data_IF_476727414067
#
_entry.id   IF_476727414067
#
_cell.length_a   1.000
_cell.length_b   1.000
_cell.length_c   1.000
_cell.angle_alpha   90.00
_cell.angle_beta   90.00
_cell.angle_gamma   90.00
#
_symmetry.space_group_name_H-M   'P 1'
#
loop_
_entity.id
_entity.type
_entity.pdbx_description
1 polymer ?
#
# COMPACT_ATOMS: atom_id res chain seq x y z
N UNK A 1 -27.42 -4.11 -9.31
CA UNK A 1 -26.00 -4.26 -8.02
C UNK A 1 -25.25 -3.02 -8.29
N UNK A 2 -24.54 -2.36 -7.28
CA UNK A 2 -24.05 -1.64 -7.26
C UNK A 2 -22.49 -1.78 -7.72
N UNK A 3 -21.89 -0.72 -8.60
CA UNK A 3 -20.70 -1.12 -9.21
C UNK A 3 -19.76 -1.77 -8.32
N UNK A 4 -19.37 -1.80 -6.98
CA UNK A 4 -18.96 -2.24 -6.28
C UNK A 4 -19.14 -3.97 -6.04
N UNK A 5 -20.12 -4.11 -6.27
CA UNK A 5 -20.38 -5.78 -6.02
C UNK A 5 -20.20 -6.05 -7.24
N UNK A 6 -20.73 -5.60 -8.38
CA UNK A 6 -19.83 -6.07 -9.94
C UNK A 6 -18.33 -6.18 -9.67
N UNK A 7 -17.69 -5.18 -9.46
CA UNK A 7 -16.41 -5.39 -9.96
C UNK A 7 -15.40 -6.35 -9.11
N UNK A 8 -16.32 -6.74 -7.51
CA UNK A 8 -15.64 -7.43 -6.71
C UNK A 8 -16.41 -9.03 -6.68
N UNK A 9 -17.74 -9.37 -7.27
CA UNK A 9 -18.12 -10.53 -7.33
C UNK A 9 -18.27 -11.17 -8.79
N UNK A 10 -17.98 -9.74 -9.51
CA UNK A 10 -18.61 -10.29 -11.41
C UNK A 10 -17.31 -10.32 -11.94
N UNK A 11 -17.84 -11.15 -13.37
CA UNK A 11 -16.98 -11.77 -13.92
C UNK A 11 -15.79 -11.13 -15.22
N UNK A 12 -15.54 -10.23 -15.10
CA UNK A 12 -14.87 -8.98 -15.93
C UNK A 12 -15.32 -7.96 -15.02
N UNK A 13 -13.92 -7.87 -14.53
CA UNK A 13 -13.39 -6.79 -13.54
C UNK A 13 -13.00 -5.38 -15.06
N UNK A 14 -12.66 -5.46 -15.80
CA UNK A 14 -11.85 -4.58 -16.63
C UNK A 14 -13.38 -4.26 -17.38
N UNK A 15 -14.24 -4.96 -18.06
CA UNK A 15 -15.54 -4.07 -18.07
C UNK A 15 -16.06 -3.52 -17.34
N UNK A 16 -16.37 -3.42 -16.24
CA UNK A 16 -17.50 -2.94 -15.08
C UNK A 16 -15.92 -1.90 -14.72
N UNK A 17 -15.00 -1.95 -14.60
CA UNK A 17 -13.92 -0.77 -14.08
C UNK A 17 -14.22 0.59 -15.19
N UNK A 18 -13.83 0.26 -16.52
CA UNK A 18 -14.34 1.22 -17.73
C UNK A 18 -15.44 2.00 -18.04
N UNK A 19 -16.49 1.27 -17.41
CA UNK A 19 -18.22 1.61 -17.48
C UNK A 19 -18.33 2.35 -16.15
N UNK A 20 -17.52 2.39 -15.00
CA UNK A 20 -18.23 3.31 -14.46
C UNK A 20 -17.89 5.00 -13.92
N UNK A 21 -19.11 5.59 -14.27
CA UNK A 21 -19.41 7.10 -14.66
C UNK A 21 -18.25 8.07 -13.13
N UNK A 22 -17.31 8.89 -14.34
CA UNK A 22 -16.49 9.72 -13.39
C UNK A 22 -18.10 10.89 -12.63
N UNK A 23 -17.78 10.95 -11.07
CA UNK A 23 -18.63 11.72 -10.55
C UNK A 23 -17.59 13.13 -10.30
N UNK A 24 -16.59 13.33 -10.98
CA UNK A 24 -15.56 14.73 -11.06
C UNK A 24 -14.84 14.62 -11.83
N UNK A 25 -14.60 15.85 -12.78
CA UNK A 25 -13.54 15.71 -14.01
C UNK A 25 -11.87 15.13 -12.91
N UNK A 26 -11.35 14.80 -13.76
CA UNK A 26 -9.87 14.20 -12.76
C UNK A 26 -8.96 15.45 -12.01
N UNK A 27 -8.72 15.33 -11.03
CA UNK A 27 -8.13 16.44 -10.23
C UNK A 27 -8.90 17.48 -9.60
N UNK A 28 -10.14 17.03 -9.69
CA UNK A 28 -11.49 17.75 -8.96
C UNK A 28 -11.44 17.72 -7.27
N UNK A 29 -10.49 16.36 -6.98
CA UNK A 29 -10.87 16.30 -5.30
C UNK A 29 -10.31 14.58 -4.97
N UNK A 30 -9.99 14.27 -3.98
CA UNK A 30 -9.82 13.16 -3.75
C UNK A 30 -10.76 12.29 -2.87
N UNK A 31 -10.74 10.53 -3.79
CA UNK A 31 -11.34 9.94 -3.31
C UNK A 31 -11.05 8.58 -2.87
N UNK A 32 -10.98 7.75 -2.03
CA UNK A 32 -10.37 6.24 -2.28
C UNK A 32 -11.37 5.63 -2.74
N UNK A 33 -10.52 4.58 -3.82
CA UNK A 33 -11.42 4.43 -4.96
C UNK A 33 -10.69 3.22 -5.46
N UNK A 34 -11.61 1.99 -5.34
CA UNK A 34 -10.87 0.44 -6.07
C UNK A 34 -11.01 0.52 -7.38
N UNK A 35 -11.90 1.41 -8.42
CA UNK A 35 -12.21 1.27 -9.53
C UNK A 35 -10.77 1.74 -10.29
N UNK A 36 -10.36 2.83 -9.76
CA UNK A 36 -9.20 3.34 -10.29
C UNK A 36 -8.42 2.56 -10.22
N UNK A 37 -7.78 2.02 -8.91
CA UNK A 37 -6.57 0.76 -8.86
C UNK A 37 -7.20 -0.09 -10.26
N UNK A 38 -8.29 -0.54 -10.69
CA UNK A 38 -8.63 -1.55 -11.26
C UNK A 38 -8.04 -0.90 -13.10
N UNK A 39 -8.67 0.19 -13.04
CA UNK A 39 -8.26 1.02 -14.18
C UNK A 39 -6.99 1.03 -14.59
N UNK A 40 -5.85 1.57 -13.58
CA UNK A 40 -4.04 1.07 -13.78
C UNK A 40 -4.36 0.10 -14.22
N UNK A 41 -4.70 -1.36 -13.38
CA UNK A 41 -4.27 -2.31 -13.66
C UNK A 41 -4.55 -2.85 -15.29
N UNK A 42 -5.74 -2.52 -15.55
CA UNK A 42 -6.63 -2.50 -17.32
C UNK A 42 -5.28 -1.87 -18.04
N UNK A 43 -4.76 -0.73 -17.63
CA UNK A 43 -3.40 0.26 -18.51
C UNK A 43 -2.40 -0.77 -18.44
N UNK A 44 -2.04 -1.24 -16.96
CA UNK A 44 -0.71 -2.16 -17.28
C UNK A 44 -0.81 -3.28 -18.50
N UNK A 45 -1.51 -4.30 -18.29
CA UNK A 45 -2.03 -5.43 -18.98
C UNK A 45 -1.93 -5.22 -20.66
N UNK A 46 -2.81 -3.87 -21.05
CA UNK A 46 -2.66 -3.48 -22.20
C UNK A 46 -1.25 -3.06 -22.63
N UNK A 47 -0.57 -2.16 -21.55
CA UNK A 47 0.76 -1.77 -22.33
C UNK A 47 1.60 -2.11 -22.07
N UNK A 48 1.95 -3.71 -21.57
CA UNK A 48 2.89 -4.49 -21.40
C UNK A 48 2.82 -6.10 -22.16
N UNK A 49 1.26 -6.36 -22.16
CA UNK A 49 1.10 -7.49 -23.19
C UNK A 49 0.95 -8.53 -22.02
N UNK A 50 1.05 -8.07 -20.90
CA UNK A 50 1.27 -9.50 -19.86
C UNK A 50 0.19 -9.49 -19.05
N UNK A 51 -0.60 -10.64 -18.35
CA UNK A 51 -1.06 -10.54 -17.03
C UNK A 51 -0.55 -10.10 -16.30
N UNK A 52 -1.48 -9.49 -15.48
CA UNK A 52 -1.32 -8.67 -13.97
C UNK A 52 0.14 -8.92 -12.93
N UNK A 53 -0.81 -10.14 -12.39
CA UNK A 53 -0.04 -11.35 -11.82
C UNK A 53 1.29 -11.30 -12.25
N UNK A 54 1.28 -12.13 -13.62
CA UNK A 54 2.82 -12.48 -14.25
C UNK A 54 3.52 -11.06 -13.83
N UNK A 55 3.16 -9.75 -14.85
CA UNK A 55 3.87 -8.40 -14.22
C UNK A 55 4.62 -8.34 -13.42
N UNK A 56 3.56 -8.01 -12.25
CA UNK A 56 4.09 -8.14 -10.85
C UNK A 56 5.25 -8.83 -10.15
N UNK A 57 4.58 -10.27 -10.96
CA UNK A 57 6.40 -11.52 -10.10
C UNK A 57 7.38 -11.52 -10.33
N UNK A 58 7.12 -11.14 -12.11
CA UNK A 58 8.64 -10.55 -12.21
C UNK A 58 9.56 -9.26 -12.27
N UNK A 59 8.40 -7.95 -12.39
CA UNK A 59 9.09 -6.74 -11.96
C UNK A 59 9.39 -6.70 -10.31
N UNK A 60 8.69 -7.25 -9.66
CA UNK A 60 9.03 -6.79 -8.54
C UNK A 60 8.64 -8.28 -6.95
N UNK A 61 7.88 -8.93 -7.38
CA UNK A 61 7.66 -10.35 -5.90
C UNK A 61 8.69 -11.03 -6.07
N UNK A 62 9.36 -11.52 -7.44
CA UNK A 62 10.50 -12.58 -7.88
C UNK A 62 12.08 -11.30 -7.13
N UNK A 63 12.21 -10.20 -7.36
CA UNK A 63 13.19 -9.41 -7.64
C UNK A 63 13.61 -8.95 -5.90
N UNK A 64 12.78 -9.16 -5.13
CA UNK A 64 12.65 -8.81 -3.76
C UNK A 64 12.83 -10.41 -3.02
N UNK A 65 12.72 -10.88 -4.05
CA UNK A 65 13.16 -12.42 -2.90
C UNK A 65 11.76 -13.36 -2.10
N UNK A 66 10.57 -12.50 -2.39
CA UNK A 66 9.43 -13.24 -2.13
C UNK A 66 8.99 -14.56 -2.42
N UNK A 67 8.45 -15.40 -1.81
CA UNK A 67 7.49 -16.51 -1.91
C UNK A 67 6.44 -16.71 -2.75
N UNK A 68 5.94 -17.84 -2.66
CA UNK A 68 4.05 -18.32 -3.53
C UNK A 68 3.85 -16.69 -2.75
N UNK A 69 2.82 -16.39 -3.96
CA UNK A 69 1.74 -15.50 -3.77
C UNK A 69 0.53 -15.36 -4.56
N UNK A 70 -0.84 -15.29 -4.03
CA UNK A 70 -1.96 -15.53 -5.18
C UNK A 70 -2.69 -14.01 -5.37
N UNK A 71 -3.40 -13.92 -6.74
CA UNK A 71 -4.34 -12.89 -6.97
C UNK A 71 -5.68 -13.71 -6.72
N UNK A 72 -6.53 -13.06 -6.44
CA UNK A 72 -8.23 -13.45 -6.68
C UNK A 72 -8.31 -12.62 -8.34
N UNK A 73 -8.22 -13.76 -9.10
CA UNK A 73 -9.13 -13.36 -10.56
C UNK A 73 -10.26 -12.97 -10.78
N UNK A 74 -10.81 -12.53 -11.05
CA UNK A 74 -12.24 -12.02 -11.67
C UNK A 74 -13.15 -13.47 -12.45
N UNK A 75 -12.18 -14.03 -13.20
CA UNK A 75 -12.92 -15.72 -13.58
C UNK A 75 -11.48 -16.70 -13.86
N UNK A 76 -11.87 -17.91 -13.86
CA UNK A 76 -10.62 -18.80 -14.11
C UNK A 76 -10.31 -18.32 -15.50
N UNK A 77 -8.39 -18.14 -15.58
CA UNK A 77 -7.81 -17.46 -16.75
C UNK A 77 -8.22 -16.20 -16.93
N UNK A 78 -9.01 -15.20 -15.64
CA UNK A 78 -9.12 -14.03 -16.06
C UNK A 78 -8.15 -12.67 -15.35
N UNK A 79 -8.67 -11.58 -15.45
CA UNK A 79 -7.77 -10.80 -14.86
C UNK A 79 -7.93 -10.28 -13.37
N UNK A 80 -6.93 -10.03 -12.89
CA UNK A 80 -6.50 -9.92 -11.14
C UNK A 80 -7.24 -8.70 -10.77
N UNK A 81 -8.01 -8.89 -9.57
CA UNK A 81 -8.83 -8.02 -8.79
C UNK A 81 -7.82 -7.23 -8.34
N UNK A 82 -7.26 -6.27 -9.16
CA UNK A 82 -6.08 -5.26 -8.72
C UNK A 82 -5.99 -4.51 -7.64
N UNK A 83 -6.78 -4.21 -7.13
CA UNK A 83 -7.83 -3.14 -6.43
C UNK A 83 -7.71 -4.14 -4.56
N UNK A 84 -7.42 -5.15 -4.60
CA UNK A 84 -7.76 -5.76 -3.30
C UNK A 84 -7.19 -7.47 -3.37
N UNK A 85 -7.31 -8.40 -2.64
CA UNK A 85 -7.08 -9.61 -3.21
C UNK A 85 -6.10 -10.22 -2.99
N UNK A 86 -4.48 -9.31 -2.99
CA UNK A 86 -3.42 -10.18 -2.83
C UNK A 86 -3.21 -10.82 -1.57
N UNK A 87 -2.86 -12.25 -1.85
CA UNK A 87 -2.35 -13.12 -0.69
C UNK A 87 -1.27 -13.56 -0.78
N UNK A 88 -0.19 -13.07 0.31
CA UNK A 88 0.85 -13.13 0.69
C UNK A 88 1.59 -13.49 1.69
N UNK A 89 2.95 -13.91 2.40
CA UNK A 89 3.23 -13.99 4.09
C UNK A 89 3.13 -13.01 4.59
N UNK A 90 3.32 -12.55 5.70
CA UNK A 90 3.95 -11.40 6.61
C UNK A 90 5.40 -11.20 5.78
N UNK A 91 6.09 -11.98 6.06
CA UNK A 91 7.37 -12.04 5.80
C UNK A 91 7.55 -11.14 4.72
N UNK A 92 6.90 -11.81 3.23
CA UNK A 92 6.71 -11.49 1.77
C UNK A 92 6.13 -10.01 1.88
N UNK A 93 5.15 -9.36 2.74
CA UNK A 93 5.08 -7.86 2.74
C UNK A 93 6.42 -7.25 3.84
N UNK A 94 7.15 -7.84 4.13
CA UNK A 94 8.21 -7.49 5.24
C UNK A 94 8.80 -7.04 3.94
N UNK A 95 9.54 -8.06 3.00
CA UNK A 95 10.72 -7.58 2.05
C UNK A 95 10.06 -6.50 0.98
N UNK A 96 8.91 -6.21 1.04
CA UNK A 96 8.12 -5.39 0.14
C UNK A 96 8.53 -4.46 0.74
N UNK A 97 8.51 -3.77 2.13
CA UNK A 97 8.56 -2.96 3.06
C UNK A 97 9.66 -2.39 3.06
N UNK A 98 10.84 -3.39 3.30
CA UNK A 98 12.08 -3.35 3.37
C UNK A 98 12.55 -2.83 2.11
N UNK A 99 12.37 -3.23 0.85
CA UNK A 99 12.71 -2.72 -0.26
C UNK A 99 12.56 -1.52 -0.59
N UNK A 100 11.27 -0.58 0.05
CA UNK A 100 11.29 0.57 0.19
C UNK A 100 11.85 1.29 1.11
N UNK A 101 12.38 0.87 2.39
CA UNK A 101 12.86 1.57 3.12
C UNK A 101 14.21 1.69 2.34
N UNK A 102 14.88 0.87 1.67
CA UNK A 102 16.33 0.86 0.98
C UNK A 102 16.05 1.55 -0.10
N UNK A 103 14.73 2.78 -0.20
CA UNK A 103 15.15 3.31 -1.40
C UNK A 103 14.80 2.96 -2.92
N UNK A 104 14.28 1.50 -3.01
CA UNK A 104 13.91 0.91 -3.96
C UNK A 104 14.73 -0.31 -4.50
N UNK A 105 15.95 -0.76 -3.39
CA UNK A 105 16.82 -1.56 -3.84
C UNK A 105 16.74 -3.00 -3.27
N UNK A 106 16.95 -3.92 -3.21
CA UNK A 106 17.33 -5.18 -3.02
C UNK A 106 18.82 -5.54 -3.15
N UNK A 107 19.79 -5.59 -2.18
CA UNK A 107 21.35 -5.37 -2.22
C UNK A 107 21.25 -4.28 -3.04
N UNK A 108 22.60 -5.05 -4.44
CA UNK A 108 22.86 -4.06 -5.30
C UNK A 108 21.83 -3.52 -6.34
N UNK A 109 20.63 -4.35 -6.22
CA UNK A 109 19.72 -4.28 -7.43
C UNK A 109 18.92 -2.88 -7.05
N UNK A 110 18.33 -2.26 -8.19
CA UNK A 110 17.89 -1.56 -7.99
C UNK A 110 16.22 -1.84 -8.56
N UNK A 111 15.58 -2.20 -7.65
CA UNK A 111 13.93 -3.07 -8.57
C UNK A 111 13.17 -1.98 -8.44
N UNK A 112 12.82 -0.58 -7.71
CA UNK A 112 12.07 0.79 -8.84
C UNK A 112 12.80 1.70 -8.43
N UNK A 113 12.85 2.70 -9.05
CA UNK A 113 13.10 3.69 -9.30
C UNK A 113 13.23 4.34 -7.84
N UNK A 114 14.46 5.39 -7.79
CA UNK A 114 14.15 5.60 -6.22
C UNK A 114 13.56 7.01 -6.48
N UNK A 115 13.59 7.90 -7.71
CA UNK A 115 12.83 9.12 -8.08
C UNK A 115 11.32 8.91 -8.18
N UNK A 116 10.82 7.39 -8.36
CA UNK A 116 9.63 6.84 -8.61
C UNK A 116 9.14 6.80 -7.26
N UNK A 117 9.65 6.23 -6.03
CA UNK A 117 8.96 5.77 -4.82
C UNK A 117 9.31 7.78 -4.11
N UNK A 118 10.32 8.22 -4.48
CA UNK A 118 9.96 9.71 -3.94
C UNK A 118 8.75 10.39 -4.52
N UNK A 119 8.17 9.95 -5.87
CA UNK A 119 6.70 10.43 -6.54
C UNK A 119 5.94 9.65 -5.51
N UNK A 120 5.80 8.87 -5.58
CA UNK A 120 4.74 7.36 -4.66
C UNK A 120 4.47 8.40 -3.51
N UNK A 121 5.50 9.12 -2.40
CA UNK A 121 5.45 9.68 -0.92
C UNK A 121 5.33 11.34 -1.11
N UNK A 122 5.13 11.81 -2.36
CA UNK A 122 4.95 13.12 -2.36
C UNK A 122 3.27 13.10 -2.53
N UNK A 123 3.09 14.15 -1.22
CA UNK A 123 1.45 14.19 -0.86
C UNK A 123 0.35 15.16 -1.99
N UNK A 124 -0.95 14.56 -2.00
CA UNK A 124 -1.90 14.73 -3.15
C UNK A 124 -2.19 16.52 -2.34
N UNK A 125 -2.43 17.23 -3.66
CA UNK A 125 -2.71 18.60 -2.85
C UNK A 125 -4.27 18.33 -2.24
N UNK A 126 -4.86 17.44 -2.76
CA UNK A 126 -6.75 17.17 -2.24
C UNK A 126 -6.81 16.25 -0.65
N UNK A 127 -5.47 15.69 -0.70
CA UNK A 127 -4.84 14.72 0.56
C UNK A 127 -3.93 14.50 0.97
N UNK A 128 -3.84 15.56 1.63
CA UNK A 128 -2.35 15.46 2.38
C UNK A 128 -1.70 14.33 2.82
N UNK A 129 -2.15 12.82 3.60
CA UNK A 129 -2.04 11.98 4.04
C UNK A 129 -1.88 11.25 3.23
N UNK A 130 -1.69 11.62 1.98
CA UNK A 130 -1.87 10.38 0.92
C UNK A 130 -0.96 10.66 -0.61
N UNK A 131 -0.28 9.68 -1.11
CA UNK A 131 0.31 9.93 -2.24
C UNK A 131 0.25 9.25 -3.45
N UNK A 132 0.39 8.56 -3.97
CA UNK A 132 0.50 7.67 -5.39
C UNK A 132 0.72 5.94 -4.22
N UNK A 133 -0.62 5.70 -4.46
CA UNK A 133 -1.31 4.98 -3.99
C UNK A 133 -0.37 4.21 -2.39
N UNK A 134 -0.12 5.72 -1.48
CA UNK A 134 0.35 4.92 -0.07
C UNK A 134 0.04 5.88 1.17
N UNK A 135 -0.71 5.67 1.87
CA UNK A 135 -0.78 6.93 3.28
C UNK A 135 0.64 7.25 3.93
N UNK A 136 0.68 8.62 3.70
CA UNK A 136 1.46 9.27 4.57
C UNK A 136 1.54 9.57 6.11
N UNK A 137 2.66 9.62 6.58
CA UNK A 137 2.17 10.05 8.41
C UNK A 137 2.40 11.96 8.58
N UNK A 138 2.19 12.80 7.27
CA UNK A 138 2.36 14.03 7.28
C UNK A 138 1.69 15.06 7.72
N UNK A 139 0.69 14.83 7.77
CA UNK A 139 -0.25 15.75 8.28
C UNK A 139 -0.77 15.53 9.76
N UNK A 140 -1.34 16.69 10.28
CA UNK A 140 -1.93 16.79 11.52
C UNK A 140 -3.36 17.07 11.34
N UNK A 141 -3.39 17.16 10.46
CA UNK A 141 -5.15 17.83 9.35
C UNK A 141 -5.86 17.05 8.27
N UNK A 142 -5.13 15.36 8.06
CA UNK A 142 -5.46 14.65 7.64
C UNK A 142 -6.22 14.10 7.30
N UNK A 143 -7.28 13.26 6.75
CA UNK A 143 -9.18 12.88 6.93
C UNK A 143 -8.65 11.86 8.33
N UNK A 144 -7.26 11.10 7.97
CA UNK A 144 -6.98 10.26 8.79
C UNK A 144 -6.61 10.19 10.48
N UNK A 145 -6.78 11.79 10.99
CA UNK A 145 -6.20 12.26 12.19
C UNK A 145 -7.42 11.55 12.81
N UNK A 146 -8.63 11.29 12.88
CA UNK A 146 -9.39 11.05 13.90
C UNK A 146 -9.29 9.03 13.99
N UNK A 147 -8.12 8.78 13.18
CA UNK A 147 -8.00 7.02 13.65
C UNK A 147 -6.73 6.82 14.22
N UNK A 148 -6.43 8.34 15.40
CA UNK A 148 -4.88 8.42 16.10
C UNK A 148 -5.34 9.16 16.98
N UNK A 149 -4.97 8.58 18.52
CA UNK A 149 -5.09 9.03 19.97
C UNK A 149 -4.20 9.70 19.83
N UNK A 150 -2.64 9.73 19.55
CA UNK A 150 -1.85 10.82 19.34
C UNK A 150 -1.15 11.28 17.85
N UNK A 151 -0.74 12.34 17.92
CA UNK A 151 0.48 12.49 16.35
C UNK A 151 0.97 11.65 16.37
N UNK A 152 1.82 11.26 14.99
CA UNK A 152 3.06 9.86 14.95
C UNK A 152 4.06 10.96 15.23
N UNK A 153 5.36 9.23 15.80
CA UNK A 153 6.33 10.41 16.01
C UNK A 153 7.32 10.78 15.08
N UNK A 154 7.40 9.57 13.98
CA UNK A 154 7.91 9.45 12.40
C UNK A 154 7.09 10.01 11.98
N UNK A 155 7.51 11.73 11.12
CA UNK A 155 6.73 12.45 10.09
C UNK A 155 7.14 12.13 8.41
N UNK A 156 7.93 11.03 8.62
CA UNK A 156 8.85 10.54 7.74
C UNK A 156 7.99 8.86 7.04
N UNK A 157 7.61 8.75 8.33
CA UNK A 157 6.48 7.31 8.05
C UNK A 157 5.47 7.19 6.86
N UNK A 158 5.36 5.80 5.82
CA UNK A 158 4.37 5.74 5.34
C UNK A 158 4.24 4.16 5.28
N UNK A 159 2.73 4.33 4.51
CA UNK A 159 2.20 2.73 4.79
C UNK A 159 1.36 2.19 3.64
N UNK A 160 1.71 0.84 3.61
CA UNK A 160 0.38 0.23 2.78
C UNK A 160 -0.97 0.02 3.65
N UNK A 161 -1.82 0.24 3.38
CA UNK A 161 -3.35 0.09 3.85
C UNK A 161 -4.43 -1.18 3.08
N UNK A 162 -4.47 -2.42 3.98
CA UNK A 162 -5.74 -3.25 3.51
C UNK A 162 -6.68 -3.27 4.63
N UNK A 163 -7.85 -3.71 4.06
CA UNK A 163 -8.91 -4.09 4.90
C UNK A 163 -8.67 -5.02 6.42
N UNK A 164 -9.91 -4.97 7.06
CA UNK A 164 -8.98 -5.26 8.33
C UNK A 164 -8.29 -4.93 8.84
N UNK A 165 -7.45 -3.71 8.86
CA UNK A 165 -6.14 -3.37 9.36
C UNK A 165 -5.10 -4.03 8.94
N UNK A 166 -4.95 -4.07 7.85
CA UNK A 166 -3.78 -5.06 7.26
C UNK A 166 -2.46 -3.61 6.94
N UNK A 167 -1.24 -3.93 7.82
CA UNK A 167 -0.48 -2.55 7.61
C UNK A 167 1.06 -3.32 6.53
N UNK A 168 1.80 -2.47 6.48
CA UNK A 168 3.20 -2.27 5.91
C UNK A 168 3.65 -0.84 6.58
N UNK A 169 4.05 -0.84 7.58
CA UNK A 169 4.60 0.56 8.04
C UNK A 169 6.11 0.68 7.42
N UNK A 170 6.23 1.93 6.91
CA UNK A 170 7.96 2.02 6.47
C UNK A 170 8.34 3.31 7.64
N UNK A 171 9.47 3.28 7.90
CA UNK A 171 9.57 4.75 9.05
C UNK A 171 11.15 4.35 8.57
N UNK A 172 11.61 4.96 7.65
CA UNK A 172 13.45 5.54 7.52
C UNK A 172 13.92 6.02 8.25
N UNK A 173 13.48 6.59 9.15
CA UNK A 173 14.19 7.87 10.34
C UNK A 173 14.78 6.98 11.69
N UNK A 174 13.85 5.56 11.43
CA UNK A 174 13.94 4.51 12.63
C UNK A 174 14.81 3.30 11.75
N UNK A 175 14.83 3.07 10.59
CA UNK A 175 15.34 2.13 10.06
C UNK A 175 14.40 0.87 10.07
N UNK A 176 13.14 1.45 10.08
CA UNK A 176 11.72 0.32 10.83
C UNK A 176 10.88 -0.27 10.14
N UNK A 177 10.47 -1.46 9.93
CA UNK A 177 9.36 -1.67 9.34
C UNK A 177 9.17 -2.74 9.55
N UNK A 178 7.26 -2.42 10.01
CA UNK A 178 6.61 -3.31 10.67
C UNK A 178 5.19 -3.93 9.65
N UNK A 179 5.49 -5.19 9.73
CA UNK A 179 4.32 -5.32 9.25
C UNK A 179 2.65 -6.01 10.36
N UNK A 180 1.79 -5.56 9.78
CA UNK A 180 0.07 -6.45 10.86
C UNK A 180 -0.59 -6.80 10.04
N UNK A 181 -0.20 -8.25 10.05
CA UNK A 181 -1.52 -9.14 9.15
C UNK A 181 -2.30 -9.57 10.35
N UNK A 182 -3.73 -9.57 10.31
CA UNK A 182 -4.64 -10.27 11.05
C UNK A 182 -6.38 -10.10 10.87
N UNK A 183 -6.87 -10.97 11.40
CA UNK A 183 -8.38 -10.81 10.76
C UNK A 183 -8.86 -10.04 12.35
N UNK A 184 -8.46 -10.17 13.55
CA UNK A 184 -9.33 -9.47 14.65
C UNK A 184 -9.11 -8.21 13.89
N UNK A 185 -9.78 -6.93 14.36
CA UNK A 185 -9.98 -5.23 14.47
C UNK A 185 -9.97 -5.48 15.45
N UNK A 186 -9.45 -4.73 16.58
CA UNK A 186 -10.23 -4.00 18.24
C UNK A 186 -11.09 -3.19 17.61
N UNK A 187 -12.05 -2.84 18.18
CA UNK A 187 -13.55 -2.09 17.59
C UNK A 187 -12.89 -0.99 17.30
N UNK A 188 -11.85 0.02 18.00
CA UNK A 188 -11.37 0.93 17.39
C UNK A 188 -9.50 0.85 17.64
N UNK A 189 -9.28 0.67 16.18
CA UNK A 189 -8.08 0.88 16.12
C UNK A 189 -7.14 2.10 16.21
N UNK A 190 -6.27 2.38 16.99
CA UNK A 190 -5.42 3.36 16.89
C UNK A 190 -4.09 3.00 15.74
N UNK A 191 -3.97 3.89 14.32
CA UNK A 191 -3.06 3.93 13.78
C UNK A 191 -1.27 4.01 14.30
N UNK A 192 -1.15 5.00 15.43
CA UNK A 192 -0.27 5.59 16.03
C UNK A 192 0.18 4.73 17.00
N UNK A 193 -0.66 3.64 17.23
CA UNK A 193 -0.13 3.01 18.80
C UNK A 193 1.21 2.17 18.37
N UNK A 194 0.98 1.26 17.13
CA UNK A 194 2.03 0.16 17.52
C UNK A 194 3.23 1.07 17.02
N UNK A 195 2.86 2.07 15.95
CA UNK A 195 4.68 2.40 15.79
C UNK A 195 5.52 3.52 16.46
N UNK A 196 3.94 4.46 17.09
CA UNK A 196 5.19 4.86 18.56
C UNK A 196 5.62 4.29 19.67
N UNK A 197 4.74 3.03 19.98
CA UNK A 197 4.81 2.38 21.17
C UNK A 197 6.41 1.41 20.43
N UNK A 198 6.59 1.13 19.59
CA UNK A 198 8.19 0.49 18.76
C UNK A 198 9.06 1.43 19.13
N UNK A 199 8.72 2.79 18.48
CA UNK A 199 9.97 3.89 18.25
C UNK A 199 10.37 4.06 19.77
N UNK A 200 9.16 4.34 20.80
CA UNK A 200 9.67 4.69 22.07
C UNK A 200 10.49 3.70 22.65
N UNK A 201 10.09 2.52 22.67
CA UNK A 201 11.35 1.28 22.82
C UNK A 201 12.33 1.42 22.34
N UNK A 202 12.89 1.63 21.03
CA UNK A 202 13.84 1.60 20.31
C UNK A 202 14.68 2.97 20.93
N UNK A 203 14.50 3.70 20.87
CA UNK A 203 14.96 5.27 21.70
C UNK A 203 15.22 5.12 23.31
N UNK A 204 14.87 3.86 23.88
CA UNK A 204 15.57 3.79 25.20
C UNK A 204 16.34 2.67 25.29
N UNK A 205 16.58 2.00 24.38
CA UNK A 205 17.73 0.90 24.19
C UNK A 205 19.14 1.55 23.67
N UNK A 206 19.13 2.65 22.68
CA UNK A 206 19.73 3.24 22.15
C UNK A 206 20.49 4.49 23.05
N UNK A 207 19.84 4.78 23.98
CA UNK A 207 20.52 5.11 25.32
C UNK A 207 20.92 4.65 26.30
N UNK A 208 20.83 3.35 26.30
CA UNK A 208 21.66 2.45 27.10
C UNK A 208 22.70 2.11 26.78
N UNK A 209 22.85 1.84 25.43
CA UNK A 209 24.35 1.49 25.02
C UNK A 209 25.24 2.46 25.00
N UNK A 210 24.61 3.76 25.25
CA UNK A 210 25.47 5.07 25.06
C UNK A 210 26.23 5.17 26.21
N UNK A 211 25.90 4.77 27.75
CA UNK A 211 26.32 4.97 29.04
C UNK A 211 27.29 3.44 29.51
#
# INVERSE_FOLDING_TARGET
FSDLVQIYLGTDAAATALKVPQVQPPGGGFFYNNVNTQVLGVLLERATGQPFAEYLSHKIWQPIGAGDAAYWLDREGGMAKTFCCFFATARDWLRLGQMMLDRGRVGEQQVIPESWLQKMLTPTPFEPDYGLHVWLAYSEDGRRKKHRSEPFIARDMFYLDGADIQRVYVIPSYELVIVRVGNDVPGMWDDAFVPNTLIRGTVKERMKDKG
#
